data_IF_486581095300
#
_entry.id   IF_486581095300
#
_cell.length_a   1.000
_cell.length_b   1.000
_cell.length_c   1.000
_cell.angle_alpha   90.00
_cell.angle_beta   90.00
_cell.angle_gamma   90.00
#
_symmetry.space_group_name_H-M   'P 1'
#
loop_
_entity.id
_entity.type
_entity.pdbx_description
1 polymer ?
#
# COMPACT_ATOMS: atom_id res chain seq x y z
N UNK A 1 -33.51 -19.44 24.66
CA UNK A 1 -33.65 -18.36 23.63
C UNK A 1 -33.09 -16.84 23.99
N UNK A 2 -31.75 -16.58 23.57
CA UNK A 2 -31.53 -17.26 22.02
C UNK A 2 -32.20 -15.91 20.96
N UNK A 3 -31.53 -14.97 20.57
CA UNK A 3 -30.12 -14.28 20.44
C UNK A 3 -30.19 -12.67 20.78
N UNK A 4 -28.61 -12.35 21.30
CA UNK A 4 -28.35 -11.16 20.97
C UNK A 4 -28.74 -10.85 19.46
N UNK A 5 -29.20 -9.74 18.84
CA UNK A 5 -29.33 -9.10 17.89
C UNK A 5 -27.88 -8.54 17.91
N UNK A 6 -26.66 -8.91 17.01
CA UNK A 6 -25.53 -8.99 16.96
C UNK A 6 -26.10 -6.99 15.60
N UNK A 7 -24.95 -6.39 16.77
CA UNK A 7 -24.58 -4.88 15.69
C UNK A 7 -23.79 -5.15 14.43
N UNK A 8 -23.98 -4.93 13.66
CA UNK A 8 -23.02 -4.76 12.39
C UNK A 8 -21.64 -4.23 12.85
N UNK A 9 -20.59 -6.03 12.59
CA UNK A 9 -19.53 -5.58 12.47
C UNK A 9 -18.74 -4.47 12.41
N UNK A 10 -18.35 -3.72 13.72
CA UNK A 10 -17.67 -2.50 13.46
C UNK A 10 -15.89 -3.47 12.68
N UNK A 11 -16.22 -3.37 11.69
CA UNK A 11 -15.06 -3.80 10.37
C UNK A 11 -14.18 -3.46 11.21
N UNK A 12 -13.08 -3.67 12.15
CA UNK A 12 -11.91 -3.25 12.87
C UNK A 12 -10.88 -3.35 11.20
N UNK A 13 -10.91 -1.77 10.70
CA UNK A 13 -9.86 -1.62 9.85
C UNK A 13 -9.62 -0.23 10.79
N UNK A 14 -8.12 -0.06 11.68
CA UNK A 14 -7.95 0.35 12.38
C UNK A 14 -8.50 1.83 12.62
N UNK A 15 -9.36 1.72 14.01
CA UNK A 15 -9.98 3.32 13.93
C UNK A 15 -9.12 4.06 14.67
N UNK A 16 -8.16 4.97 13.60
CA UNK A 16 -7.16 5.62 14.47
C UNK A 16 -8.27 7.06 14.91
N UNK A 17 -8.63 6.99 16.04
CA UNK A 17 -9.47 8.11 16.76
C UNK A 17 -8.03 9.00 17.35
N UNK A 18 -7.49 9.65 16.25
CA UNK A 18 -7.03 11.13 17.08
C UNK A 18 -5.53 11.25 16.55
N UNK A 19 -5.19 10.01 16.31
CA UNK A 19 -3.32 10.06 15.29
C UNK A 19 -3.76 10.03 13.66
N UNK A 20 -3.03 11.38 13.34
CA UNK A 20 -2.74 11.47 11.99
C UNK A 20 -1.38 11.22 11.54
N UNK A 21 -0.34 10.72 11.95
CA UNK A 21 1.15 10.66 11.76
C UNK A 21 1.46 9.48 12.12
N UNK A 22 1.88 8.06 11.11
CA UNK A 22 1.87 6.87 11.52
C UNK A 22 3.79 6.94 11.22
N UNK A 23 4.32 7.08 11.73
CA UNK A 23 6.10 6.64 11.96
C UNK A 23 5.98 5.31 11.88
N UNK A 24 6.75 4.61 10.66
CA UNK A 24 7.36 3.27 10.53
C UNK A 24 8.10 3.48 11.31
N UNK A 25 9.17 2.10 11.29
CA UNK A 25 10.53 2.00 11.73
C UNK A 25 10.65 0.89 10.06
N UNK A 26 11.54 0.66 9.16
CA UNK A 26 11.89 0.38 7.82
C UNK A 26 11.85 -1.30 7.73
N UNK A 27 11.05 -1.85 9.08
CA UNK A 27 10.83 -2.82 8.96
C UNK A 27 9.06 -3.53 9.61
N UNK A 28 8.18 -2.29 9.41
CA UNK A 28 6.82 -1.87 9.80
C UNK A 28 6.07 -2.07 8.34
N UNK A 29 5.22 -2.68 8.41
CA UNK A 29 4.33 -2.85 6.83
C UNK A 29 3.16 -1.38 7.23
N UNK A 30 2.70 -0.79 6.57
CA UNK A 30 1.32 0.13 6.17
C UNK A 30 0.72 -0.70 5.29
N UNK A 31 -0.50 -0.82 5.39
CA UNK A 31 -1.36 -1.96 4.95
C UNK A 31 -2.54 -1.89 5.12
N UNK A 32 -3.51 -1.46 3.45
CA UNK A 32 -4.83 -0.62 3.40
C UNK A 32 -5.59 -2.14 2.61
N UNK A 33 -4.85 -3.88 2.62
CA UNK A 33 -5.66 -4.46 2.31
C UNK A 33 -7.30 -5.20 2.82
N UNK A 34 -7.66 -4.21 3.80
CA UNK A 34 -9.56 -4.29 4.33
C UNK A 34 -9.86 -2.54 3.77
N UNK A 35 -9.34 -1.77 2.90
CA UNK A 35 -9.89 -1.02 2.84
C UNK A 35 -10.87 -1.65 1.17
N UNK A 36 -11.69 -1.14 0.74
CA UNK A 36 -13.04 -1.35 -0.21
C UNK A 36 -12.37 -0.59 -1.45
N UNK A 37 -11.70 0.71 -1.56
CA UNK A 37 -11.63 1.88 -2.28
C UNK A 37 -10.48 1.96 -2.43
N UNK A 38 -9.26 2.02 -3.64
CA UNK A 38 -8.50 2.45 -4.45
C UNK A 38 -8.03 3.68 -3.09
N UNK A 39 -6.04 3.48 -2.67
CA UNK A 39 -5.45 4.07 -2.40
C UNK A 39 -4.49 5.02 -2.59
N UNK A 40 -4.09 6.13 -2.66
CA UNK A 40 -3.07 7.53 -3.19
C UNK A 40 -2.25 7.56 -1.61
N UNK A 41 -0.97 6.70 -1.72
CA UNK A 41 -0.05 6.96 -0.58
C UNK A 41 0.95 7.03 -1.51
N UNK A 42 2.09 8.06 -1.00
CA UNK A 42 3.14 8.92 -1.53
C UNK A 42 4.01 9.18 -0.09
N UNK A 43 5.24 8.65 -0.09
CA UNK A 43 5.89 8.24 1.41
C UNK A 43 7.21 9.32 0.82
N UNK A 44 7.31 9.05 -0.47
CA UNK A 44 8.12 10.97 -0.23
C UNK A 44 7.90 12.12 -0.28
N UNK A 45 6.46 12.32 -0.22
CA UNK A 45 5.39 13.85 0.15
C UNK A 45 5.12 13.48 2.03
N UNK A 46 5.05 11.63 2.48
CA UNK A 46 4.88 11.61 3.90
C UNK A 46 3.46 11.97 3.70
N UNK A 47 2.66 11.08 2.90
CA UNK A 47 1.11 10.98 2.41
C UNK A 47 0.20 10.41 2.00
N UNK A 48 -0.96 9.54 3.27
CA UNK A 48 -1.41 8.67 2.72
C UNK A 48 -2.96 9.00 3.12
N UNK A 49 -3.71 8.12 2.09
CA UNK A 49 -4.97 7.78 2.43
C UNK A 49 -5.80 7.93 3.08
N UNK A 50 -6.42 8.70 4.26
CA UNK A 50 -7.32 8.15 5.32
C UNK A 50 -6.25 8.84 6.23
N UNK A 51 -4.98 8.69 6.47
CA UNK A 51 -4.05 9.42 6.98
C UNK A 51 -3.53 10.60 6.71
N UNK A 52 -3.09 11.39 7.66
CA UNK A 52 -2.79 12.86 7.67
C UNK A 52 -0.88 12.87 6.91
N UNK A 53 -0.11 11.65 7.90
CA UNK A 53 1.11 12.03 7.28
C UNK A 53 1.91 10.16 7.80
N UNK A 54 2.43 9.77 6.77
CA UNK A 54 2.96 8.42 6.70
C UNK A 54 4.65 8.01 6.49
N UNK A 55 5.36 7.62 7.31
CA UNK A 55 6.73 7.56 6.62
C UNK A 55 7.27 6.59 7.41
N UNK A 56 8.35 6.19 7.21
CA UNK A 56 9.44 5.05 7.59
C UNK A 56 9.21 3.65 7.35
N UNK A 57 8.34 3.48 6.44
CA UNK A 57 7.40 1.98 6.67
C UNK A 57 8.67 0.85 5.54
N UNK A 58 8.70 -0.23 5.89
CA UNK A 58 8.96 -1.54 5.17
C UNK A 58 8.56 -1.99 3.73
N UNK A 59 7.41 -1.45 4.16
CA UNK A 59 6.45 -2.19 2.94
C UNK A 59 5.16 -1.46 3.00
N UNK A 60 4.61 -1.26 1.92
CA UNK A 60 3.56 -0.67 1.80
C UNK A 60 2.93 -1.70 0.67
N UNK A 61 1.18 -1.86 1.49
CA UNK A 61 0.30 -2.79 1.06
C UNK A 61 -0.72 -2.09 0.61
N UNK A 62 -1.35 -1.90 -0.91
CA UNK A 62 -2.37 -1.29 -0.97
C UNK A 62 -3.77 -1.99 -0.69
N UNK A 63 -4.77 -1.84 -1.68
CA UNK A 63 -6.30 -2.07 -1.48
C UNK A 63 -6.63 -3.08 -2.51
N UNK A 64 -7.69 -3.61 -2.78
CA UNK A 64 -7.93 -4.62 -3.63
C UNK A 64 -9.02 -3.67 -4.72
N UNK A 65 -8.91 -2.89 -5.00
CA UNK A 65 -8.98 -1.95 -5.91
C UNK A 65 -7.64 -0.65 -6.52
N UNK A 66 -7.97 -0.29 -8.15
CA UNK A 66 -6.60 0.83 -8.42
C UNK A 66 -6.57 1.21 -7.33
N UNK A 67 -4.75 1.04 -7.15
CA UNK A 67 -4.13 1.82 -6.25
C UNK A 67 -2.94 2.98 -6.75
N UNK A 68 -2.68 3.79 -6.77
CA UNK A 68 -1.23 4.69 -6.42
C UNK A 68 -0.65 4.87 -5.46
N UNK A 69 0.79 3.83 -5.12
CA UNK A 69 1.82 3.70 -4.26
C UNK A 69 3.04 4.40 -4.76
N UNK A 70 3.70 4.89 -4.32
CA UNK A 70 4.68 5.90 -4.17
C UNK A 70 5.90 5.64 -2.77
N UNK A 71 6.53 5.10 -3.05
CA UNK A 71 7.97 4.99 -2.21
C UNK A 71 8.97 6.05 -2.04
N UNK A 72 9.31 6.40 -0.72
CA UNK A 72 10.57 6.88 -0.24
C UNK A 72 12.18 6.43 -0.77
N UNK A 73 13.04 7.64 -0.56
CA UNK A 73 14.26 7.26 -1.11
C UNK A 73 15.13 5.76 0.08
N UNK A 74 14.18 5.63 0.58
CA UNK A 74 15.10 4.29 1.74
C UNK A 74 15.17 2.74 0.93
N UNK A 75 14.43 2.60 0.17
CA UNK A 75 14.23 0.84 -0.34
C UNK A 75 13.23 0.24 0.55
N UNK A 76 12.13 -0.46 -0.27
CA UNK A 76 10.44 -0.28 0.21
C UNK A 76 10.67 -1.95 -0.21
N UNK A 77 9.45 -2.38 0.15
CA UNK A 77 8.62 -3.35 -0.65
C UNK A 77 7.03 -2.48 -0.78
N UNK A 78 6.72 -2.75 -1.73
CA UNK A 78 5.18 -2.03 -3.05
C UNK A 78 4.76 -3.25 -3.15
N UNK A 79 2.91 -3.77 -2.34
CA UNK A 79 2.40 -4.14 -3.42
C UNK A 79 1.11 -3.60 -3.42
N UNK A 80 0.96 -3.88 -4.54
CA UNK A 80 -0.63 -3.74 -5.50
C UNK A 80 -1.71 -4.50 -4.90
N UNK A 81 -1.54 -6.05 -4.97
CA UNK A 81 -2.43 -6.70 -4.65
C UNK A 81 -3.15 -7.27 -5.72
N UNK A 82 -4.54 -6.51 -5.66
CA UNK A 82 -5.75 -6.62 -6.79
C UNK A 82 -6.13 -4.95 -7.42
N UNK A 83 -6.38 -5.15 -8.60
CA UNK A 83 -6.82 -4.30 -9.25
C UNK A 83 -5.65 -3.60 -10.29
N UNK A 84 -5.33 -2.14 -10.99
CA UNK A 84 -4.62 -1.81 -11.64
C UNK A 84 -3.77 -0.80 -10.91
N UNK A 85 -2.52 -1.37 -10.74
CA UNK A 85 -1.89 -0.14 -9.54
C UNK A 85 -0.93 0.28 -10.18
N UNK A 86 -0.53 1.60 -10.04
CA UNK A 86 0.47 2.55 -9.89
C UNK A 86 1.53 2.21 -9.10
N UNK A 87 2.89 1.38 -9.22
CA UNK A 87 3.56 1.62 -8.12
C UNK A 87 4.99 2.12 -8.88
N UNK A 88 5.66 3.07 -8.08
CA UNK A 88 6.40 3.87 -8.56
C UNK A 88 7.38 3.66 -6.80
N UNK A 89 8.68 3.14 -7.48
CA UNK A 89 9.61 2.63 -6.66
C UNK A 89 10.64 4.58 -6.19
N UNK A 90 11.02 4.80 -5.40
CA UNK A 90 12.36 5.62 -4.99
C UNK A 90 13.80 5.53 -5.55
N UNK A 91 14.87 6.23 -4.67
CA UNK A 91 15.67 6.15 -5.10
C UNK A 91 16.17 5.32 -4.35
N UNK A 92 15.92 4.04 -3.62
CA UNK A 92 16.63 2.85 -3.01
C UNK A 92 16.17 1.63 -3.69
N UNK A 93 16.89 0.61 -3.42
CA UNK A 93 16.48 -0.67 -3.97
C UNK A 93 15.18 -1.26 -3.41
N UNK A 94 14.39 -1.12 -3.94
CA UNK A 94 12.81 -1.64 -3.90
C UNK A 94 12.42 -2.71 -4.72
N UNK A 95 11.42 -3.39 -3.99
CA UNK A 95 10.87 -4.40 -4.39
C UNK A 95 9.43 -4.51 -4.91
N UNK A 96 8.75 -4.31 -6.50
CA UNK A 96 7.48 -3.72 -6.69
C UNK A 96 6.96 -4.80 -7.17
N UNK A 97 5.71 -5.49 -6.33
CA UNK A 97 4.88 -6.27 -6.28
C UNK A 97 3.77 -5.75 -6.86
N UNK A 98 3.39 -5.97 -8.31
CA UNK A 98 1.71 -5.64 -9.15
C UNK A 98 0.65 -6.13 -8.12
N UNK A 99 0.98 -7.53 -8.31
CA UNK A 99 -0.33 -8.57 -8.08
C UNK A 99 -1.49 -8.22 -9.08
N UNK A 100 -2.30 -8.86 -9.27
CA UNK A 100 -3.58 -8.97 -10.18
C UNK A 100 -4.15 -7.59 -10.51
N UNK A 101 -4.15 -7.99 -12.05
CA UNK A 101 -4.83 -6.84 -12.67
C UNK A 101 -3.49 -6.23 -13.74
N UNK A 102 -3.96 -5.36 -14.57
CA UNK A 102 -2.66 -4.80 -14.99
C UNK A 102 -1.92 -3.23 -14.63
N UNK A 103 -0.58 -3.49 -14.17
CA UNK A 103 0.18 -2.38 -13.45
C UNK A 103 0.96 -1.72 -14.06
N UNK A 104 1.18 -0.82 -13.38
CA UNK A 104 2.46 0.10 -13.73
C UNK A 104 3.51 0.46 -12.94
N UNK A 105 4.44 -0.47 -12.94
CA UNK A 105 5.70 0.12 -12.11
C UNK A 105 6.78 0.53 -12.22
N UNK A 106 7.01 1.83 -11.86
CA UNK A 106 8.15 2.61 -12.13
C UNK A 106 9.07 2.36 -11.35
N UNK A 107 10.49 2.32 -11.87
CA UNK A 107 11.94 2.72 -11.13
C UNK A 107 12.08 4.20 -11.29
N UNK A 108 12.19 4.45 -10.36
CA UNK A 108 13.08 6.04 -10.73
C UNK A 108 14.65 6.32 -9.89
N UNK A 109 14.83 4.80 -9.57
CA UNK A 109 16.37 4.91 -8.99
C UNK A 109 16.63 3.44 -8.48
N UNK A 110 17.74 3.29 -7.50
CA UNK A 110 17.70 1.91 -7.28
C UNK A 110 18.11 0.94 -8.48
N UNK A 111 18.32 -0.29 -7.55
CA UNK A 111 18.73 -1.72 -7.94
C UNK A 111 16.86 -2.30 -7.71
N UNK A 112 16.34 -2.37 -8.50
CA UNK A 112 14.72 -2.47 -8.15
C UNK A 112 14.63 -4.29 -8.63
N UNK A 113 13.65 -4.75 -7.79
CA UNK A 113 13.22 -5.79 -8.45
C UNK A 113 11.74 -5.99 -8.89
N UNK A 114 11.34 -6.27 -9.65
CA UNK A 114 10.04 -6.26 -10.04
C UNK A 114 9.41 -7.40 -10.33
N UNK A 115 8.71 -7.86 -9.29
CA UNK A 115 7.62 -9.49 -9.46
C UNK A 115 6.61 -9.13 -9.95
N UNK A 116 5.63 -10.13 -10.46
CA UNK A 116 4.57 -10.13 -11.17
C UNK A 116 4.20 -11.74 -10.86
N UNK A 117 3.13 -11.61 -9.95
CA UNK A 117 2.71 -12.78 -8.82
C UNK A 117 0.75 -13.20 -9.26
N UNK A 118 0.64 -12.96 -10.35
CA UNK A 118 -1.04 -12.96 -11.25
C UNK A 118 -0.99 -12.82 -12.51
N UNK A 119 -2.37 -13.13 -12.55
CA UNK A 119 -2.56 -12.73 -14.19
C UNK A 119 -2.79 -11.30 -14.81
N UNK A 120 -2.32 -10.87 -15.69
CA UNK A 120 -1.89 -8.97 -16.28
C UNK A 120 -1.03 -9.01 -17.01
N UNK A 121 -1.27 -7.98 -17.47
CA UNK A 121 -0.25 -7.63 -18.43
C UNK A 121 0.57 -5.83 -18.05
N UNK A 122 1.73 -6.28 -16.93
CA UNK A 122 2.42 -5.66 -16.24
C UNK A 122 3.35 -4.77 -17.18
N UNK A 123 3.22 -3.05 -17.49
CA UNK A 123 4.42 -2.34 -17.67
C UNK A 123 5.57 -2.31 -16.67
N UNK A 124 6.83 -1.74 -17.01
CA UNK A 124 7.70 -1.77 -16.45
C UNK A 124 8.35 -0.60 -17.06
#
# INVERSE_FOLDING_TARGET
>A
MGSYDDDPEEREGITFDGVRVLEGRHENTLSFATYFEGVEVDLSLGTATALGSASGFGTLEGSNADDVLIADDAGITLRGLSGNDILQGGGGDDKLIGGAGDNLLINTGGTDTFVSETEGDDAF
#
